data_IF_754744204801
#
_entry.id   IF_754744204801
#
_cell.length_a   1.000
_cell.length_b   1.000
_cell.length_c   1.000
_cell.angle_alpha   90.00
_cell.angle_beta   90.00
_cell.angle_gamma   90.00
#
_symmetry.space_group_name_H-M   'P 1'
#
loop_
_entity.id
_entity.type
_entity.pdbx_description
1 polymer ?
#
# COMPACT_ATOMS: atom_id res chain seq x y z
N UNK A 1 7.00 12.55 8.63
CA UNK A 1 8.64 12.78 9.11
C UNK A 1 9.56 12.36 8.05
N UNK A 2 10.59 13.15 7.58
CA UNK A 2 11.54 12.25 6.77
C UNK A 2 12.85 12.67 7.64
N UNK A 3 13.44 11.35 7.63
CA UNK A 3 15.22 11.30 8.38
C UNK A 3 16.14 10.53 7.57
N UNK A 4 17.32 11.27 7.89
CA UNK A 4 18.92 10.36 7.36
C UNK A 4 18.35 9.52 8.51
N UNK A 5 19.42 8.56 8.26
CA UNK A 5 20.10 7.60 8.93
C UNK A 5 21.33 7.31 8.66
N UNK A 6 22.65 7.53 9.08
CA UNK A 6 23.68 6.70 8.65
C UNK A 6 24.34 7.43 7.41
N UNK A 7 23.79 8.81 6.81
CA UNK A 7 24.52 8.91 5.29
C UNK A 7 22.97 9.26 4.80
N UNK A 8 21.93 7.51 4.62
CA UNK A 8 20.79 7.98 3.82
C UNK A 8 19.86 8.71 3.90
N UNK A 9 19.98 9.30 3.25
CA UNK A 9 18.62 10.26 3.09
C UNK A 9 18.04 9.84 1.91
N UNK A 10 16.33 9.57 2.43
CA UNK A 10 15.22 8.92 1.58
C UNK A 10 15.17 9.86 0.31
N UNK A 11 14.83 9.21 -0.64
CA UNK A 11 14.37 9.94 -2.14
C UNK A 11 13.18 9.60 -1.98
N UNK A 12 12.37 10.88 -2.79
CA UNK A 12 11.09 10.98 -2.90
C UNK A 12 10.97 11.92 -3.91
N UNK A 13 10.09 11.17 -5.27
CA UNK A 13 9.73 11.73 -6.12
C UNK A 13 8.71 12.72 -6.12
N UNK A 14 9.10 14.22 -7.05
CA UNK A 14 7.56 15.10 -6.15
C UNK A 14 6.19 15.33 -6.55
N UNK A 15 5.75 14.33 -7.50
CA UNK A 15 4.78 13.85 -7.59
C UNK A 15 4.01 13.20 -6.48
N UNK A 16 4.40 12.76 -5.39
CA UNK A 16 4.07 11.43 -4.43
C UNK A 16 3.86 12.44 -3.24
N UNK A 17 2.63 12.03 -2.67
CA UNK A 17 2.35 12.69 -1.30
C UNK A 17 2.87 11.13 0.08
N UNK A 18 2.99 12.08 0.72
CA UNK A 18 3.69 11.68 2.41
C UNK A 18 3.04 12.64 3.09
N UNK A 19 2.09 11.57 3.79
CA UNK A 19 1.37 12.45 4.56
C UNK A 19 2.07 12.68 6.17
N UNK A 20 1.70 14.23 6.46
CA UNK A 20 2.89 14.61 7.90
C UNK A 20 3.04 13.95 9.14
N UNK A 21 2.34 12.59 8.94
CA UNK A 21 2.27 11.78 10.55
C UNK A 21 2.86 10.22 10.14
N UNK A 22 3.36 10.35 8.49
CA UNK A 22 3.86 9.03 8.58
C UNK A 22 5.47 9.57 8.83
N UNK A 23 6.56 8.01 8.99
CA UNK A 23 7.95 8.57 8.99
C UNK A 23 8.81 7.77 7.98
N UNK A 24 9.60 8.41 7.55
CA UNK A 24 10.49 7.56 6.21
C UNK A 24 11.50 7.72 6.93
N UNK A 25 12.62 6.53 7.05
CA UNK A 25 13.86 7.10 7.76
C UNK A 25 14.83 6.30 6.87
N UNK A 26 15.73 6.74 6.17
CA UNK A 26 16.53 6.35 5.65
C UNK A 26 17.14 5.73 4.59
N UNK A 27 17.04 4.45 3.52
CA UNK A 27 17.42 3.99 2.35
C UNK A 27 16.11 4.01 2.20
N UNK A 28 15.78 4.58 1.83
CA UNK A 28 14.42 4.26 1.24
C UNK A 28 13.85 5.10 -0.05
N UNK A 29 13.43 4.95 -1.09
CA UNK A 29 13.15 5.46 -2.76
C UNK A 29 11.85 5.05 -2.85
N UNK A 30 10.97 6.14 -3.35
CA UNK A 30 10.12 6.33 -3.55
C UNK A 30 9.47 6.98 -5.08
N UNK A 31 8.88 6.28 -5.59
CA UNK A 31 8.69 6.72 -7.41
C UNK A 31 7.68 7.83 -7.14
N UNK A 32 7.25 7.71 -8.87
CA UNK A 32 6.00 8.89 -9.05
C UNK A 32 4.73 8.67 -8.61
N UNK A 33 3.72 9.07 -8.24
CA UNK A 33 2.50 9.39 -7.96
C UNK A 33 1.78 8.12 -6.78
N UNK A 34 3.12 8.11 -5.83
CA UNK A 34 3.03 7.65 -4.65
C UNK A 34 2.09 7.72 -3.50
N UNK A 35 1.09 7.10 -2.94
CA UNK A 35 0.27 7.82 -1.82
C UNK A 35 0.92 7.19 -0.43
N UNK A 36 1.77 7.95 0.55
CA UNK A 36 1.53 7.40 1.97
C UNK A 36 0.57 7.92 2.92
N UNK A 37 0.27 7.00 3.31
CA UNK A 37 -0.83 7.40 4.60
C UNK A 37 -0.42 7.61 5.79
N UNK A 38 -1.45 8.48 6.40
CA UNK A 38 -0.77 8.50 8.10
C UNK A 38 -0.49 7.47 9.25
N UNK A 39 0.11 8.03 9.57
CA UNK A 39 0.60 6.46 10.85
C UNK A 39 1.89 5.52 10.10
N UNK A 40 2.15 5.24 8.84
CA UNK A 40 3.24 4.67 8.12
C UNK A 40 4.62 4.90 8.75
N UNK A 41 5.23 3.79 8.88
CA UNK A 41 6.68 3.97 9.44
C UNK A 41 7.38 3.24 8.46
N UNK A 42 8.35 3.63 7.72
CA UNK A 42 9.08 2.98 6.38
C UNK A 42 10.16 3.30 7.01
N UNK A 43 11.39 2.33 7.27
CA UNK A 43 12.38 1.91 7.83
C UNK A 43 13.23 1.52 7.52
N UNK A 44 14.17 2.38 6.64
CA UNK A 44 14.99 1.76 5.80
C UNK A 44 16.22 1.73 6.80
N UNK A 45 16.86 1.80 8.00
CA UNK A 45 17.99 1.74 8.22
C UNK A 45 18.78 0.65 8.95
N UNK A 46 18.66 -0.59 8.38
CA UNK A 46 19.44 -1.91 8.23
C UNK A 46 19.83 -2.35 6.92
N UNK A 47 18.52 -2.02 6.34
CA UNK A 47 18.62 -2.63 4.40
C UNK A 47 17.50 -1.07 3.33
N UNK A 48 16.86 -1.40 2.52
CA UNK A 48 16.21 -0.85 1.59
C UNK A 48 14.83 -0.97 1.65
N UNK A 49 14.13 0.50 1.17
CA UNK A 49 12.44 0.21 0.78
C UNK A 49 12.63 0.91 -0.81
N UNK A 50 12.29 0.08 -1.65
CA UNK A 50 11.85 0.33 -3.04
C UNK A 50 10.47 0.81 -2.99
N UNK A 51 9.95 1.55 -3.39
CA UNK A 51 8.66 1.87 -3.86
C UNK A 51 8.48 2.40 -5.41
N UNK A 52 8.26 1.46 -5.91
CA UNK A 52 7.91 2.02 -7.73
C UNK A 52 6.49 2.81 -7.98
N UNK A 53 6.36 3.25 -9.25
CA UNK A 53 5.35 4.02 -9.31
C UNK A 53 4.09 4.00 -9.61
N UNK A 54 2.94 5.00 -8.90
CA UNK A 54 1.64 4.88 -8.63
C UNK A 54 1.09 3.39 -7.65
N UNK A 55 2.39 3.32 -6.56
CA UNK A 55 1.96 2.73 -5.59
C UNK A 55 1.43 3.00 -4.81
N UNK A 56 0.25 2.54 -3.59
CA UNK A 56 0.07 3.18 -2.09
C UNK A 56 0.54 2.37 -0.63
N UNK A 57 0.44 3.13 -0.32
CA UNK A 57 0.72 2.49 1.45
C UNK A 57 0.06 3.22 2.48
N UNK A 58 -0.98 2.36 2.88
CA UNK A 58 -2.19 2.69 3.53
C UNK A 58 -1.89 3.43 5.01
N UNK A 59 -2.94 3.66 5.54
CA UNK A 59 -2.94 4.25 7.15
C UNK A 59 -2.31 3.31 7.95
N UNK A 60 -1.19 3.05 8.95
CA UNK A 60 -0.59 2.59 10.05
C UNK A 60 -0.37 1.12 9.30
N UNK A 61 0.74 1.29 8.03
CA UNK A 61 1.11 0.49 7.54
C UNK A 61 3.14 0.44 7.80
N UNK A 62 3.57 -0.85 8.56
CA UNK A 62 4.93 -0.86 8.84
C UNK A 62 5.51 -1.84 7.66
N UNK A 63 6.53 -1.31 7.15
CA UNK A 63 7.89 -1.71 6.53
C UNK A 63 9.12 -1.69 6.85
N UNK A 64 9.58 -2.65 7.13
CA UNK A 64 10.80 -2.88 7.61
C UNK A 64 11.65 -4.60 6.82
N UNK A 65 12.76 -4.51 7.65
CA UNK A 65 13.84 -5.88 6.61
C UNK A 65 14.94 -6.18 7.81
N UNK A 66 15.40 -7.29 7.87
CA UNK A 66 16.68 -7.83 8.21
C UNK A 66 17.99 -7.01 7.54
N UNK A 67 18.76 -7.06 8.07
CA UNK A 67 20.57 -6.03 7.74
C UNK A 67 20.55 -7.06 6.31
N UNK A 68 20.66 -5.88 5.56
CA UNK A 68 20.67 -5.87 3.84
C UNK A 68 20.20 -6.16 3.01
N UNK A 69 19.00 -6.83 3.15
CA UNK A 69 17.80 -6.77 2.58
C UNK A 69 17.15 -5.69 1.93
N UNK A 70 16.64 -5.58 1.04
CA UNK A 70 15.82 -4.39 0.11
C UNK A 70 14.05 -4.99 0.01
N UNK A 71 13.27 -4.48 0.50
CA UNK A 71 12.37 -4.81 0.43
C UNK A 71 12.03 -4.07 -0.96
N UNK A 72 10.75 -4.37 -1.85
CA UNK A 72 10.00 -3.95 -3.29
C UNK A 72 8.58 -3.91 -3.13
N UNK A 73 8.68 -3.00 -3.49
CA UNK A 73 6.78 -2.88 -4.03
C UNK A 73 7.05 -2.52 -5.40
N UNK A 74 6.76 -3.33 -6.06
CA UNK A 74 6.77 -2.96 -7.95
C UNK A 74 5.37 -2.32 -8.25
N UNK A 75 5.72 -1.49 -9.41
CA UNK A 75 4.32 -0.44 -9.74
C UNK A 75 2.79 -1.30 -9.52
N UNK A 76 2.23 -0.13 -8.89
CA UNK A 76 0.57 -0.45 -8.62
C UNK A 76 0.50 -1.12 -7.33
N UNK A 77 1.53 -1.86 -6.75
CA UNK A 77 1.22 -2.60 -5.46
C UNK A 77 0.73 -1.80 -4.35
N UNK A 78 -0.36 -2.41 -3.92
CA UNK A 78 -1.43 -1.44 -3.43
C UNK A 78 -1.77 -2.23 -1.70
N UNK A 79 -0.87 -1.38 -0.81
CA UNK A 79 -1.10 -2.09 0.88
C UNK A 79 -2.07 -1.17 1.80
N UNK A 80 -2.78 -2.27 2.15
CA UNK A 80 -3.91 -2.03 2.52
C UNK A 80 -3.62 -1.71 3.86
N UNK A 81 -4.70 -0.92 4.84
CA UNK A 81 -4.41 -0.13 6.05
C UNK A 81 -3.33 -1.27 7.24
N UNK A 82 -2.80 -1.23 8.09
CA UNK A 82 -2.45 -1.61 8.68
C UNK A 82 -1.36 -2.92 8.93
N UNK A 83 -1.22 -3.11 7.21
CA UNK A 83 -0.23 -4.16 6.90
C UNK A 83 0.66 -4.05 7.29
N UNK A 84 1.64 -5.35 7.17
CA UNK A 84 3.11 -5.44 8.06
C UNK A 84 3.91 -6.12 6.77
N UNK A 85 5.00 -4.83 6.20
CA UNK A 85 5.76 -5.78 5.50
C UNK A 85 7.05 -6.11 5.51
N UNK A 86 7.40 -7.23 5.90
CA UNK A 86 9.13 -7.72 6.24
C UNK A 86 9.78 -8.52 5.55
N UNK A 87 10.74 -7.56 4.90
CA UNK A 87 11.90 -8.43 4.08
C UNK A 87 11.19 -8.72 2.69
N UNK A 88 10.01 -8.78 2.26
CA UNK A 88 9.81 -9.02 1.14
C UNK A 88 9.72 -8.73 -0.32
N UNK A 89 9.25 -9.27 -1.51
CA UNK A 89 8.94 -8.90 -2.80
C UNK A 89 7.73 -8.49 -3.22
N UNK A 90 6.91 -7.59 -3.26
CA UNK A 90 5.53 -7.57 -3.70
C UNK A 90 5.78 -6.94 -5.27
N UNK A 91 4.91 -7.62 -5.89
CA UNK A 91 4.85 -7.52 -7.71
C UNK A 91 3.93 -6.71 -7.69
N UNK A 92 3.90 -6.64 -9.34
CA UNK A 92 3.02 -5.25 -10.21
C UNK A 92 1.63 -5.51 -9.87
N UNK A 93 1.22 -4.67 -9.34
CA UNK A 93 -0.09 -5.01 -9.34
C UNK A 93 -0.75 -5.80 -8.02
N UNK A 94 -0.38 -5.76 -7.37
CA UNK A 94 -0.88 -6.36 -6.35
C UNK A 94 -1.74 -5.72 -5.13
N UNK A 95 -2.52 -6.68 -4.10
CA UNK A 95 -3.48 -6.34 -3.30
C UNK A 95 -3.02 -6.91 -1.81
N UNK A 96 -2.24 -6.11 -1.08
CA UNK A 96 -2.01 -6.72 0.39
C UNK A 96 -2.93 -6.28 0.86
N UNK A 97 -3.71 -7.18 1.92
CA UNK A 97 -5.17 -6.44 2.28
C UNK A 97 -5.17 -6.18 3.45
N UNK A 98 -5.94 -5.17 4.38
CA UNK A 98 -5.95 -4.91 5.46
C UNK A 98 -5.33 -5.74 6.59
N UNK A 99 -4.25 -5.27 6.95
CA UNK A 99 -3.62 -6.11 8.40
C UNK A 99 -3.20 -7.27 8.28
N UNK A 100 -3.01 -7.63 7.08
CA UNK A 100 -2.18 -8.55 6.36
C UNK A 100 -0.85 -8.63 7.01
N UNK A 101 0.06 -9.78 7.11
CA UNK A 101 1.69 -9.62 7.96
C UNK A 101 1.94 -10.33 6.68
N UNK A 102 3.38 -9.86 5.86
CA UNK A 102 4.28 -10.72 4.97
C UNK A 102 5.53 -10.61 5.47
N UNK A 103 6.24 -11.91 5.84
CA UNK A 103 7.41 -12.10 6.30
C UNK A 103 8.29 -12.18 5.58
N UNK A 104 9.65 -12.42 5.88
CA UNK A 104 11.06 -12.13 5.70
C UNK A 104 11.08 -13.47 4.27
N UNK A 105 11.69 -12.90 2.91
CA UNK A 105 12.01 -14.01 2.13
C UNK A 105 10.46 -14.03 1.05
N UNK A 106 9.68 -13.42 1.14
CA UNK A 106 8.16 -14.01 0.52
C UNK A 106 8.23 -13.28 -0.64
N UNK A 107 8.16 -13.77 -1.74
CA UNK A 107 7.94 -13.56 -3.61
C UNK A 107 6.14 -13.31 -3.42
N UNK A 108 5.49 -12.44 -3.88
CA UNK A 108 4.36 -12.56 -4.01
C UNK A 108 4.25 -12.03 -5.88
N UNK A 109 3.79 -12.49 -6.69
CA UNK A 109 3.52 -12.76 -7.79
C UNK A 109 2.72 -11.58 -8.35
N UNK A 110 2.94 -10.66 -9.61
CA UNK A 110 1.85 -10.01 -10.05
C UNK A 110 0.52 -10.19 -10.02
N UNK A 111 0.05 -9.69 -9.75
CA UNK A 111 -1.76 -9.52 -9.89
C UNK A 111 -2.46 -10.44 -9.18
N UNK A 112 -1.55 -10.73 -7.52
CA UNK A 112 -1.92 -11.88 -6.90
C UNK A 112 -2.87 -10.52 -5.71
N UNK A 113 -3.78 -11.23 -5.29
CA UNK A 113 -4.74 -10.29 -3.62
C UNK A 113 -4.60 -11.49 -2.98
N UNK A 114 -3.60 -10.87 -1.58
CA UNK A 114 -3.76 -11.21 -0.36
C UNK A 114 -4.84 -10.80 0.05
N UNK A 115 -5.73 -11.20 0.74
CA UNK A 115 -7.33 -11.17 1.70
C UNK A 115 -6.47 -10.82 2.91
N UNK A 116 -7.71 -9.59 3.58
CA UNK A 116 -7.07 -8.95 4.91
C UNK A 116 -6.97 -10.46 6.01
N UNK A 117 -5.75 -9.53 7.20
CA UNK A 117 -5.72 -10.59 8.56
C UNK A 117 -4.94 -11.64 8.04
N UNK A 118 -4.32 -12.12 6.74
CA UNK A 118 -3.77 -13.36 6.14
C UNK A 118 -2.29 -13.29 6.87
N UNK A 119 -1.74 -14.28 6.96
CA UNK A 119 -0.09 -13.92 7.35
C UNK A 119 0.42 -15.24 6.55
N UNK A 120 1.42 -14.41 5.85
CA UNK A 120 2.02 -15.64 4.86
C UNK A 120 3.59 -15.30 5.36
N UNK A 121 3.78 -17.04 5.53
CA UNK A 121 5.30 -17.41 6.30
C UNK A 121 6.22 -17.02 5.26
N UNK A 122 7.33 -16.93 6.22
CA UNK A 122 8.77 -16.47 5.29
C UNK A 122 9.11 -17.62 4.90
N UNK A 123 9.75 -17.46 4.01
CA UNK A 123 10.55 -18.24 2.37
C UNK A 123 9.38 -18.53 1.45
N UNK A 124 7.88 -17.82 1.48
CA UNK A 124 7.16 -18.64 0.47
C UNK A 124 6.96 -17.49 -0.82
N UNK A 125 6.82 -18.82 -1.74
CA UNK A 125 6.83 -17.82 -3.23
C UNK A 125 5.36 -18.34 -3.80
N UNK A 126 4.86 -16.74 -3.68
CA UNK A 126 3.28 -17.23 -4.45
C UNK A 126 3.34 -16.63 -5.88
N UNK A 127 3.23 -17.37 -6.89
CA UNK A 127 2.62 -17.15 -7.77
C UNK A 127 1.83 -16.13 -8.77
N UNK A 128 2.19 -15.46 -9.89
CA UNK A 128 0.97 -14.45 -9.84
C UNK A 128 -0.48 -14.94 -10.22
N UNK A 129 -1.42 -14.38 -9.97
CA UNK A 129 -2.25 -14.52 -10.47
C UNK A 129 -3.41 -15.40 -8.94
N UNK A 130 -2.72 -15.38 -8.24
CA UNK A 130 -3.38 -15.92 -6.75
C UNK A 130 -4.06 -15.65 -5.48
N UNK A 131 -4.85 -15.62 -5.73
CA UNK A 131 -5.97 -15.38 -4.35
C UNK A 131 -5.32 -16.19 -3.26
N UNK A 132 -4.75 -15.26 -2.01
CA UNK A 132 -4.46 -16.09 -1.07
C UNK A 132 -5.09 -15.60 0.09
N UNK A 133 -5.63 -16.20 1.26
CA UNK A 133 -5.96 -15.95 2.54
C UNK A 133 -5.53 -16.98 3.58
N UNK A 134 -6.06 -16.23 5.19
CA UNK A 134 -5.89 -16.85 5.99
C UNK A 134 -4.97 -17.44 6.65
N UNK A 135 -4.63 -17.51 7.91
CA UNK A 135 -3.33 -17.43 8.66
C UNK A 135 -3.15 -18.82 9.31
N UNK A 136 -2.18 -20.00 8.45
CA UNK A 136 -1.28 -19.57 7.87
C UNK A 136 -1.80 -19.46 6.56
N UNK A 137 -1.10 -18.74 5.61
CA UNK A 137 -2.12 -18.05 4.73
C UNK A 137 -1.96 -18.99 3.27
N UNK A 138 -3.06 -19.68 2.52
CA UNK A 138 -2.87 -20.60 1.63
C UNK A 138 -3.71 -20.09 0.14
N UNK A 139 -2.88 -20.39 -0.68
CA UNK A 139 -3.82 -20.18 -2.12
C UNK A 139 -5.38 -21.16 -2.32
N UNK A 140 -6.07 -19.87 -2.72
CA UNK A 140 -7.16 -20.51 -2.92
C UNK A 140 -8.19 -20.74 -4.13
N UNK A 141 -7.46 -19.91 -4.53
CA UNK A 141 -8.09 -19.89 -6.38
C UNK A 141 -7.03 -19.06 -6.77
N UNK A 142 -7.22 -19.10 -8.44
CA UNK A 142 -6.70 -17.94 -9.10
C UNK A 142 -7.54 -16.78 -8.95
N UNK A 143 -6.85 -15.77 -9.35
CA UNK A 143 -7.41 -14.24 -9.60
C UNK A 143 -8.21 -14.66 -11.19
N UNK A 144 -9.21 -14.28 -10.98
CA UNK A 144 -9.75 -13.38 -12.26
C UNK A 144 -9.64 -12.15 -12.94
N UNK A 145 -10.09 -12.14 -14.54
CA UNK A 145 -9.69 -10.91 -14.84
C UNK A 145 -10.66 -9.58 -14.47
N UNK A 146 -11.50 -10.22 -14.01
CA UNK A 146 -12.62 -9.34 -13.32
C UNK A 146 -12.41 -8.80 -11.93
N UNK A 147 -11.91 -9.80 -10.76
CA UNK A 147 -11.01 -9.34 -9.83
C UNK A 147 -9.79 -8.19 -10.25
N UNK A 148 -9.48 -8.41 -10.89
CA UNK A 148 -8.07 -7.76 -11.60
C UNK A 148 -8.92 -6.27 -12.01
N UNK A 149 -9.87 -6.28 -12.99
CA UNK A 149 -9.72 -4.85 -13.21
C UNK A 149 -10.97 -4.56 -11.92
N UNK A 150 -11.65 -4.92 -11.14
CA UNK A 150 -11.67 -4.36 -9.60
C UNK A 150 -11.17 -3.94 -9.26
N UNK A 151 -9.89 -4.52 -8.90
CA UNK A 151 -8.54 -4.17 -7.84
C UNK A 151 -7.77 -2.69 -7.98
N UNK A 152 -7.98 -2.77 -9.56
CA UNK A 152 -7.06 -1.95 -10.34
C UNK A 152 -7.90 -0.32 -10.22
N UNK A 153 -8.96 -0.66 -10.71
CA UNK A 153 -9.48 0.70 -10.53
C UNK A 153 -9.32 0.84 -9.21
N UNK A 154 -9.90 0.48 -7.82
CA UNK A 154 -9.57 0.48 -6.74
C UNK A 154 -8.29 1.44 -6.34
N UNK A 155 -6.99 0.57 -7.04
CA UNK A 155 -5.20 1.73 -6.81
C UNK A 155 -5.87 2.55 -7.80
N UNK A 156 -6.33 2.85 -8.72
CA UNK A 156 -6.23 4.23 -9.77
C UNK A 156 -6.94 5.52 -8.57
N UNK A 157 -8.07 4.83 -7.72
CA UNK A 157 -8.16 6.18 -6.59
C UNK A 157 -7.41 6.32 -5.84
N UNK A 158 -6.20 5.76 -5.12
CA UNK A 158 -4.83 6.13 -4.79
C UNK A 158 -4.16 6.20 -5.22
N UNK A 159 -4.07 6.40 -6.65
CA UNK A 159 -2.97 7.00 -7.77
C UNK A 159 -3.33 8.47 -7.95
N UNK A 160 -4.85 9.15 -7.65
CA UNK A 160 -4.98 10.44 -7.89
C UNK A 160 -5.01 10.97 -6.36
N UNK A 161 -5.27 10.49 -4.94
CA UNK A 161 -4.94 11.18 -3.92
C UNK A 161 -3.87 11.94 -3.62
N UNK A 162 -2.42 11.56 -4.30
CA UNK A 162 -1.33 12.67 -4.02
C UNK A 162 -1.38 13.84 -4.99
N UNK A 163 -1.99 14.12 -5.63
CA UNK A 163 -2.47 15.57 -6.78
C UNK A 163 -3.52 16.01 -5.71
N UNK A 164 -4.87 15.15 -5.41
CA UNK A 164 -5.85 15.39 -4.29
C UNK A 164 -5.30 16.00 -3.14
N UNK A 165 -4.34 15.53 -2.69
CA UNK A 165 -3.98 15.84 -1.37
C UNK A 165 -3.13 17.30 -1.65
N UNK A 166 -2.34 17.45 -2.69
CA UNK A 166 -1.58 18.80 -2.67
C UNK A 166 -2.53 19.62 -2.82
N UNK A 167 -3.70 19.57 -3.46
CA UNK A 167 -4.92 20.55 -4.28
C UNK A 167 -5.69 21.19 -3.02
N UNK A 168 -6.30 20.00 -2.06
CA UNK A 168 -7.48 20.18 -1.32
C UNK A 168 -7.27 20.15 0.00
N UNK A 169 -6.32 19.75 0.17
CA UNK A 169 -5.78 19.20 1.98
C UNK A 169 -5.60 19.88 2.71
N UNK A 170 -6.45 20.43 3.69
CA UNK A 170 -5.69 21.43 4.14
C UNK A 170 -6.27 21.51 5.74
N UNK A 171 -5.52 21.92 6.44
CA UNK A 171 -6.05 22.59 8.47
C UNK A 171 -7.32 23.39 8.15
N UNK A 172 -8.36 22.51 8.94
CA UNK A 172 -9.51 23.88 8.89
C UNK A 172 -10.02 24.00 10.56
N UNK A 173 -10.81 24.18 10.88
CA UNK A 173 -11.74 24.11 12.06
C UNK A 173 -13.07 23.32 11.69
N UNK A 174 -12.98 22.14 12.81
CA UNK A 174 -14.35 21.39 12.53
C UNK A 174 -15.81 22.57 12.76
N UNK A 175 -16.51 21.83 12.20
CA UNK A 175 -18.04 23.19 12.31
C UNK A 175 -19.23 22.49 13.75
N UNK A 176 -19.45 22.97 14.50
CA UNK A 176 -20.30 22.44 15.27
C UNK A 176 -21.98 21.42 14.84
N UNK A 177 -22.06 22.56 13.96
CA UNK A 177 -23.42 21.49 13.52
C UNK A 177 -23.42 21.80 12.06
N UNK A 178 -23.92 20.73 11.11
CA UNK A 178 -23.88 20.43 9.85
C UNK A 178 -24.95 21.11 9.06
N UNK A 179 -23.95 21.76 8.26
CA UNK A 179 -24.53 22.84 7.42
C UNK A 179 -25.88 21.91 6.34
N UNK A 180 -27.13 22.86 6.19
CA UNK A 180 -27.91 22.55 5.36
C UNK A 180 -27.32 21.97 3.89
N UNK A 181 -26.76 22.53 3.45
CA UNK A 181 -26.16 22.59 1.76
C UNK A 181 -24.57 21.72 1.92
N UNK A 182 -24.33 20.76 3.04
CA UNK A 182 -23.33 20.03 2.82
C UNK A 182 -23.36 19.09 1.48
N UNK A 183 -22.17 19.30 0.73
CA UNK A 183 -21.92 18.19 -0.49
C UNK A 183 -22.37 16.90 -0.04
N UNK A 184 -22.72 16.49 -1.19
CA UNK A 184 -22.57 14.81 -0.98
C UNK A 184 -21.23 14.21 -1.68
N UNK A 185 -20.62 12.53 -0.85
CA UNK A 185 -19.67 12.34 -1.32
C UNK A 185 -20.25 11.15 -2.61
N UNK A 186 -19.63 11.17 -3.67
CA UNK A 186 -19.95 10.30 -5.41
C UNK A 186 -19.61 8.74 -5.33
N UNK A 187 -20.29 8.30 -5.64
CA UNK A 187 -20.22 6.38 -5.21
C UNK A 187 -18.69 6.22 -6.41
N UNK A 188 -17.51 6.51 -6.05
CA UNK A 188 -16.47 6.27 -7.38
C UNK A 188 -16.06 4.54 -7.59
N UNK A 189 -16.40 4.04 -6.18
CA UNK A 189 -16.46 2.76 -6.78
C UNK A 189 -16.77 1.77 -5.29
N UNK A 190 -17.43 0.50 -6.44
CA UNK A 190 -18.17 -0.49 -5.76
C UNK A 190 -17.36 -1.79 -5.27
N UNK A 191 -17.98 -2.25 -4.21
CA UNK A 191 -17.23 -3.50 -3.84
C UNK A 191 -17.12 -4.69 -4.44
N UNK A 192 -16.35 -5.53 -3.98
CA UNK A 192 -16.30 -7.10 -4.46
C UNK A 192 -17.52 -7.60 -4.73
N UNK A 193 -18.22 -7.36 -3.86
CA UNK A 193 -19.87 -8.38 -3.57
C UNK A 193 -20.99 -7.58 -4.13
N UNK A 194 -20.74 -6.13 -4.39
CA UNK A 194 -22.03 -5.62 -5.35
C UNK A 194 -21.52 -6.33 -6.71
N UNK A 195 -20.26 -6.12 -7.24
CA UNK A 195 -20.37 -6.67 -8.24
C UNK A 195 -20.62 -8.32 -8.86
N UNK A 196 -20.06 -8.89 -7.99
CA UNK A 196 -19.99 -10.24 -8.29
C UNK A 196 -21.25 -10.95 -8.35
N UNK A 197 -22.50 -10.07 -7.63
CA UNK A 197 -23.53 -10.59 -7.61
C UNK A 197 -24.53 -9.83 -8.18
N UNK A 198 -24.16 -9.17 -9.84
CA UNK A 198 -24.85 -8.55 -11.01
C UNK A 198 -24.35 -9.53 -11.65
#
# INVERSE_FOLDING_TARGET
MIYSFKGFIPVVHPSSFIHPQATVTGNVIIGKDVYIGPGCALRGDWGGIEIADGCNVQENCTIHMFPGVTVKLEESAHIGHGAIIHGAHIGRNVLVGMNAVIMDDVEIGDESIIGALSFINANTIIPKRSLVVGNPGKIIKEVSDEMIAWKTKGTQLYQSLPNEMTQFWEPCSPLNEMPENRPSQETLYNTWNEIKNK
#
